data_IF_731271528399
#
_entry.id   IF_731271528399
#
_cell.length_a   1.000
_cell.length_b   1.000
_cell.length_c   1.000
_cell.angle_alpha   90.00
_cell.angle_beta   90.00
_cell.angle_gamma   90.00
#
_symmetry.space_group_name_H-M   'P 1'
#
loop_
_entity.id
_entity.type
_entity.pdbx_description
1 polymer ?
#
# COMPACT_ATOMS: atom_id res chain seq x y z
N UNK A 1 -20.75 -9.62 -16.57
CA UNK A 1 -19.87 -8.42 -16.59
C UNK A 1 -18.40 -9.51 -15.77
N UNK A 2 -17.04 -9.40 -16.58
CA UNK A 2 -15.87 -9.71 -15.68
C UNK A 2 -16.09 -8.52 -14.95
N UNK A 3 -16.17 -8.90 -13.38
CA UNK A 3 -15.96 -8.08 -12.50
C UNK A 3 -14.47 -7.73 -12.43
N UNK A 4 -13.93 -6.31 -12.45
CA UNK A 4 -12.59 -6.06 -12.20
C UNK A 4 -11.88 -5.79 -11.11
N UNK A 5 -11.26 -6.34 -10.46
CA UNK A 5 -10.10 -6.47 -9.47
C UNK A 5 -9.50 -5.34 -8.84
N UNK A 6 -9.95 -3.91 -9.97
CA UNK A 6 -9.20 -2.67 -9.83
C UNK A 6 -10.46 -1.76 -9.66
N UNK A 7 -10.38 -1.03 -8.37
CA UNK A 7 -11.31 -0.19 -8.21
C UNK A 7 -10.91 1.34 -8.21
N UNK A 8 -11.46 2.18 -8.29
CA UNK A 8 -11.28 3.40 -8.84
C UNK A 8 -10.14 3.68 -9.85
N UNK A 9 -9.44 2.62 -10.47
CA UNK A 9 -8.57 2.55 -11.48
C UNK A 9 -8.27 2.50 -12.96
N UNK A 10 -7.92 3.71 -13.87
CA UNK A 10 -7.94 3.75 -15.09
C UNK A 10 -7.04 2.62 -15.71
N UNK A 11 -6.97 2.12 -16.86
CA UNK A 11 -6.23 1.03 -17.14
C UNK A 11 -5.04 1.33 -17.28
N UNK A 12 -4.81 2.60 -17.93
CA UNK A 12 -3.63 3.86 -18.00
C UNK A 12 -2.95 4.13 -16.60
N UNK A 13 -3.98 4.26 -15.00
CA UNK A 13 -3.18 4.19 -13.79
C UNK A 13 -2.79 2.96 -13.09
N UNK A 14 -3.10 1.79 -14.06
CA UNK A 14 -2.53 0.62 -13.80
C UNK A 14 -1.39 0.02 -14.06
N UNK A 15 -0.48 0.90 -14.78
CA UNK A 15 1.23 0.64 -15.50
C UNK A 15 1.74 2.08 -14.85
N UNK A 16 0.69 3.19 -14.82
CA UNK A 16 1.49 3.91 -13.59
C UNK A 16 2.68 3.50 -12.78
N UNK A 17 3.78 3.97 -12.18
CA UNK A 17 4.10 3.71 -11.29
C UNK A 17 3.87 4.63 -9.96
N UNK A 18 3.92 3.42 -8.78
CA UNK A 18 3.48 3.73 -7.49
C UNK A 18 4.92 3.49 -7.06
N UNK A 19 4.90 4.28 -5.63
CA UNK A 19 5.89 4.16 -4.68
C UNK A 19 5.67 3.64 -2.95
N UNK A 20 6.52 3.28 -2.15
CA UNK A 20 6.43 2.97 -1.25
C UNK A 20 7.76 3.06 -0.32
N UNK A 21 7.36 3.87 0.80
CA UNK A 21 8.73 3.85 1.63
C UNK A 21 8.42 3.03 2.91
N UNK A 22 9.83 2.62 3.18
CA UNK A 22 9.78 1.57 4.43
C UNK A 22 11.67 1.82 5.16
N UNK A 23 11.17 1.44 6.36
CA UNK A 23 12.45 1.45 6.71
C UNK A 23 13.35 0.38 5.77
N UNK A 24 14.66 0.35 6.03
CA UNK A 24 16.03 -0.40 4.77
C UNK A 24 15.98 -1.63 5.76
N UNK A 25 15.87 -1.71 7.00
CA UNK A 25 15.94 -3.22 7.74
C UNK A 25 14.28 -4.03 7.10
N UNK A 26 13.37 -3.52 6.89
CA UNK A 26 12.52 -4.22 6.47
C UNK A 26 12.83 -4.62 4.97
N UNK A 27 12.56 -3.51 4.14
CA UNK A 27 13.40 -3.56 2.78
C UNK A 27 14.53 -4.93 3.00
N UNK A 28 15.57 -5.58 3.46
CA UNK A 28 16.56 -6.11 3.34
C UNK A 28 15.74 -7.87 3.36
N UNK A 29 15.02 -7.43 4.76
CA UNK A 29 13.83 -8.96 5.16
C UNK A 29 13.13 -8.93 3.74
N UNK A 30 12.59 -8.29 3.26
CA UNK A 30 11.86 -8.64 1.73
C UNK A 30 12.52 -9.08 0.89
N UNK A 31 13.93 -8.82 0.97
CA UNK A 31 15.06 -9.72 -0.34
C UNK A 31 15.06 -10.88 0.29
N UNK A 32 15.58 -11.23 1.30
CA UNK A 32 15.78 -12.57 2.11
C UNK A 32 14.54 -13.40 1.96
N UNK A 33 13.59 -13.02 2.65
CA UNK A 33 12.43 -14.02 2.69
C UNK A 33 11.59 -13.74 1.27
N UNK A 34 11.89 -12.84 0.38
CA UNK A 34 10.91 -13.08 -0.98
C UNK A 34 9.88 -12.83 -0.67
N UNK A 35 9.11 -12.30 0.25
CA UNK A 35 7.91 -11.93 1.23
C UNK A 35 7.64 -10.58 0.77
N UNK A 36 5.90 -10.53 0.20
CA UNK A 36 5.45 -8.98 0.39
C UNK A 36 4.68 -9.30 1.74
N UNK A 37 3.93 -8.51 2.42
CA UNK A 37 3.60 -8.29 3.64
C UNK A 37 2.61 -7.48 4.03
N UNK A 38 1.41 -7.71 3.91
CA UNK A 38 0.05 -6.89 4.26
C UNK A 38 -0.23 -7.38 5.94
N UNK A 39 -0.64 -5.91 6.04
CA UNK A 39 -1.15 -6.01 7.19
C UNK A 39 -3.05 -5.55 7.90
N UNK A 40 -3.21 -6.18 8.83
CA UNK A 40 -4.92 -5.87 9.19
C UNK A 40 -5.09 -4.06 8.82
N UNK A 41 -6.06 -3.39 8.20
CA UNK A 41 -6.73 -2.49 8.44
C UNK A 41 -6.41 -2.05 10.17
N UNK A 42 -6.96 -2.93 11.34
CA UNK A 42 -6.97 -2.37 12.79
C UNK A 42 -5.33 -1.67 13.25
N UNK A 43 -4.24 -2.30 12.39
CA UNK A 43 -3.23 -1.42 12.48
C UNK A 43 -2.34 -0.09 11.96
N UNK A 44 -3.71 0.34 10.83
CA UNK A 44 -3.69 1.82 10.49
C UNK A 44 -3.93 2.63 11.52
N UNK A 45 -3.27 4.21 11.10
CA UNK A 45 -3.57 5.40 12.39
C UNK A 45 -4.89 5.82 12.25
N UNK A 46 -5.78 5.62 11.36
CA UNK A 46 -6.38 6.53 10.95
C UNK A 46 -7.65 5.95 11.16
N UNK A 47 -8.43 6.50 12.25
CA UNK A 47 -9.80 5.55 12.60
C UNK A 47 -11.03 5.44 11.73
N UNK A 48 -10.96 6.46 10.72
CA UNK A 48 -12.19 6.35 9.69
C UNK A 48 -11.42 5.19 8.67
N UNK A 49 -10.65 4.83 8.63
CA UNK A 49 -10.04 3.85 7.20
C UNK A 49 -10.98 2.54 7.74
N UNK A 50 -11.18 1.55 9.00
CA UNK A 50 -11.87 0.84 9.21
C UNK A 50 -13.31 0.87 9.81
N UNK A 51 -13.89 2.02 9.76
CA UNK A 51 -15.21 2.29 9.89
C UNK A 51 -16.09 1.46 9.78
N UNK A 52 -16.27 1.41 8.46
CA UNK A 52 -17.37 0.19 8.29
C UNK A 52 -17.41 -1.53 8.69
N UNK A 53 -16.15 -1.87 8.56
CA UNK A 53 -15.87 -3.55 8.74
C UNK A 53 -15.54 -2.96 10.50
N UNK A 54 -15.44 -1.96 11.24
CA UNK A 54 -15.88 -1.99 12.68
C UNK A 54 -17.23 -1.62 12.77
N UNK A 55 -18.60 -1.35 12.27
CA UNK A 55 -19.81 -0.68 12.30
C UNK A 55 -20.49 -2.36 13.14
N UNK A 56 -21.35 -1.67 13.77
CA UNK A 56 -22.66 -2.66 14.36
C UNK A 56 -23.78 -2.96 13.42
N UNK A 57 -23.84 -4.08 12.98
CA UNK A 57 -25.08 -4.92 12.17
C UNK A 57 -26.05 -4.91 13.01
N UNK A 58 -27.41 -4.29 12.95
CA UNK A 58 -28.34 -4.06 13.18
C UNK A 58 -29.14 -5.42 12.50
N UNK A 59 -29.72 -6.74 12.64
CA UNK A 59 -31.03 -7.29 11.54
C UNK A 59 -32.31 -6.29 12.10
N UNK A 60 -33.09 -6.71 10.88
CA UNK A 60 -34.42 -6.47 10.94
C UNK A 60 -35.03 -6.72 12.00
N UNK A 61 -34.61 -7.66 12.82
CA UNK A 61 -35.13 -8.75 14.47
C UNK A 61 -34.55 -7.65 15.57
N UNK A 62 -33.60 -7.04 15.21
CA UNK A 62 -33.00 -5.75 16.53
C UNK A 62 -31.69 -6.79 16.88
N UNK A 63 -31.42 -8.05 16.41
CA UNK A 63 -29.86 -8.67 17.02
C UNK A 63 -29.18 -7.64 16.27
N UNK A 64 -28.01 -7.18 17.20
CA UNK A 64 -26.84 -7.02 16.47
C UNK A 64 -25.48 -7.75 16.48
N UNK A 65 -24.92 -7.56 15.50
CA UNK A 65 -23.69 -8.32 14.85
C UNK A 65 -22.30 -7.32 14.81
N UNK A 66 -21.28 -8.11 14.37
CA UNK A 66 -20.14 -7.13 13.88
C UNK A 66 -19.47 -8.11 12.72
N UNK A 67 -19.20 -7.34 11.75
CA UNK A 67 -18.56 -8.24 9.97
C UNK A 67 -17.26 -8.95 10.40
N UNK A 68 -17.42 -9.90 10.33
CA UNK A 68 -16.67 -11.36 10.80
C UNK A 68 -14.96 -10.65 9.71
N UNK A 69 -15.10 -10.19 8.51
CA UNK A 69 -14.11 -9.66 7.39
C UNK A 69 -13.14 -9.16 7.68
N UNK A 70 -13.64 -7.93 8.78
CA UNK A 70 -12.49 -7.13 9.58
C UNK A 70 -11.47 -8.29 10.13
N UNK A 71 -11.79 -9.06 10.40
CA UNK A 71 -10.45 -10.08 11.20
C UNK A 71 -9.67 -10.80 9.62
N UNK A 72 -10.08 -10.56 8.98
CA UNK A 72 -9.73 -11.49 7.90
C UNK A 72 -9.43 -10.59 6.79
N UNK A 73 -9.46 -9.61 6.32
CA UNK A 73 -9.08 -8.02 5.35
C UNK A 73 -7.49 -8.06 5.97
N UNK A 74 -6.76 -7.47 4.98
CA UNK A 74 -5.09 -6.99 4.68
C UNK A 74 -5.15 -6.04 3.72
N UNK A 75 -4.53 -5.12 4.03
CA UNK A 75 -3.95 -4.10 2.44
C UNK A 75 -2.30 -4.10 3.30
N UNK A 76 -1.91 -3.25 1.91
CA UNK A 76 -0.49 -2.79 2.00
C UNK A 76 -0.96 -1.16 1.22
N UNK A 77 -0.45 -0.07 1.70
CA UNK A 77 -0.58 1.24 1.09
C UNK A 77 0.61 1.68 0.64
N UNK A 78 0.39 2.27 -0.96
CA UNK A 78 1.47 2.54 -2.18
C UNK A 78 0.78 3.79 -2.57
N UNK A 79 1.20 5.19 -3.08
CA UNK A 79 1.42 6.43 -3.79
C UNK A 79 1.86 6.08 -4.87
N UNK A 80 1.02 7.20 -5.99
CA UNK A 80 1.37 7.79 -7.29
C UNK A 80 2.01 8.74 -7.04
N UNK A 81 2.50 9.49 -5.73
CA UNK A 81 3.57 10.72 -5.47
C UNK A 81 5.03 9.79 -5.29
N UNK A 82 5.64 10.30 -6.89
CA UNK A 82 7.30 9.70 -6.35
C UNK A 82 7.71 10.36 -5.76
N UNK A 83 8.33 11.35 -5.19
CA UNK A 83 9.06 11.59 -4.36
C UNK A 83 8.90 13.53 -3.81
N UNK A 84 8.27 13.31 -2.47
CA UNK A 84 8.16 14.42 -1.63
C UNK A 84 8.89 14.66 -0.24
N UNK A 85 9.30 15.61 0.44
CA UNK A 85 10.09 15.86 1.62
C UNK A 85 8.97 15.31 3.04
N UNK A 86 7.71 15.87 2.26
CA UNK A 86 6.74 15.20 3.41
C UNK A 86 6.61 13.60 3.65
N UNK A 87 6.64 13.09 2.58
CA UNK A 87 6.56 11.44 2.82
C UNK A 87 8.33 10.99 3.25
N UNK A 88 9.57 11.17 3.12
CA UNK A 88 10.44 11.22 3.72
C UNK A 88 10.20 11.28 4.91
N UNK A 89 9.82 12.53 5.74
CA UNK A 89 9.68 13.10 6.76
C UNK A 89 8.45 11.99 7.82
N UNK A 90 7.20 11.96 7.06
CA UNK A 90 6.57 10.32 7.46
C UNK A 90 7.08 8.79 8.19
N UNK A 91 7.56 8.66 6.43
CA UNK A 91 7.88 7.29 6.62
C UNK A 91 8.91 6.95 6.99
N UNK A 92 10.26 7.81 6.94
CA UNK A 92 11.26 7.49 7.28
C UNK A 92 12.01 8.70 8.15
N UNK A 93 11.42 8.46 9.60
CA UNK A 93 11.75 9.39 10.72
C UNK A 93 13.13 9.31 11.29
N UNK A 94 14.02 8.26 11.22
CA UNK A 94 15.21 7.88 11.62
C UNK A 94 16.56 8.11 10.61
N UNK A 95 15.41 8.38 9.05
CA UNK A 95 16.27 8.76 7.99
C UNK A 95 17.13 7.15 7.19
N UNK A 96 16.67 6.24 7.64
CA UNK A 96 16.88 4.86 7.49
C UNK A 96 16.32 4.56 6.39
N UNK A 97 15.58 4.92 5.72
CA UNK A 97 14.27 4.41 4.73
C UNK A 97 14.62 4.50 3.44
N UNK A 98 14.21 3.41 2.69
CA UNK A 98 14.23 3.18 1.40
C UNK A 98 13.32 3.09 0.64
N UNK A 99 12.55 3.69 -0.38
CA UNK A 99 11.50 3.98 -1.42
C UNK A 99 11.81 3.01 -2.60
N UNK A 100 10.53 2.14 -2.49
CA UNK A 100 10.86 1.22 -3.81
C UNK A 100 9.83 1.47 -4.72
N UNK A 101 9.40 1.30 -6.13
CA UNK A 101 8.46 1.77 -6.92
C UNK A 101 8.34 0.05 -7.70
N UNK A 102 7.31 0.18 -8.22
CA UNK A 102 6.43 -1.07 -8.92
C UNK A 102 5.11 -0.10 -9.44
N UNK A 103 4.31 -0.88 -10.40
CA UNK A 103 2.84 -0.46 -10.70
C UNK A 103 2.09 -1.39 -10.46
N UNK A 104 0.64 -0.80 -10.36
CA UNK A 104 -0.49 -1.87 -9.60
C UNK A 104 -1.00 -2.90 -9.96
N UNK A 105 -0.23 -2.98 -11.75
CA UNK A 105 -0.80 -4.28 -12.30
C UNK A 105 0.11 -5.16 -11.95
N UNK A 106 1.23 -4.99 -11.37
CA UNK A 106 2.39 -5.90 -11.14
C UNK A 106 2.15 -6.59 -9.36
N UNK A 107 1.47 -5.62 -8.39
CA UNK A 107 1.64 -6.07 -7.78
C UNK A 107 -0.05 -6.63 -7.50
N UNK A 108 -1.32 -6.69 -7.93
CA UNK A 108 -2.26 -7.70 -7.95
C UNK A 108 -1.67 -8.75 -8.47
N UNK A 109 -1.22 -8.94 -10.30
CA UNK A 109 -0.30 -9.79 -10.85
C UNK A 109 0.21 -10.83 -9.42
N UNK A 110 0.54 -10.33 -8.81
CA UNK A 110 1.79 -11.16 -7.69
C UNK A 110 1.41 -11.64 -6.82
N UNK A 111 0.05 -10.76 -6.11
CA UNK A 111 -0.87 -10.91 -5.03
C UNK A 111 -2.02 -12.29 -6.18
N UNK A 112 -2.48 -12.06 -6.69
CA UNK A 112 -3.09 -13.09 -7.16
C UNK A 112 -2.54 -14.82 -7.97
N UNK A 113 -1.20 -14.35 -8.10
CA UNK A 113 -0.54 -15.77 -8.77
C UNK A 113 0.08 -16.21 -7.07
N UNK A 114 -0.22 -15.46 -6.12
CA UNK A 114 0.33 -16.25 -5.00
C UNK A 114 -0.59 -16.88 -4.03
N UNK A 115 -1.77 -16.48 -4.01
CA UNK A 115 -3.12 -16.77 -3.98
C UNK A 115 -4.14 -17.48 -5.12
N UNK A 116 -4.00 -18.46 -6.10
CA UNK A 116 -4.80 -18.35 -6.98
C UNK A 116 -6.14 -19.07 -6.85
N UNK A 117 -6.77 -18.98 -5.71
CA UNK A 117 -7.91 -19.92 -5.26
C UNK A 117 -8.69 -18.64 -4.80
N UNK A 118 -9.75 -18.76 -5.67
CA UNK A 118 -11.19 -17.02 -5.88
C UNK A 118 -10.14 -15.99 -5.71
N UNK A 119 -8.95 -15.83 -6.73
CA UNK A 119 -8.07 -14.54 -6.21
C UNK A 119 -9.16 -13.44 -7.27
N UNK A 120 -10.07 -13.52 -8.14
CA UNK A 120 -11.10 -12.77 -8.52
C UNK A 120 -12.05 -12.26 -7.28
N UNK A 121 -12.10 -13.05 -6.21
CA UNK A 121 -13.24 -12.80 -5.43
C UNK A 121 -12.24 -12.09 -3.71
N UNK A 122 -11.14 -12.38 -3.92
CA UNK A 122 -10.47 -11.82 -2.86
C UNK A 122 -8.84 -11.19 -2.78
N UNK A 123 -8.36 -10.73 -3.78
CA UNK A 123 -7.48 -9.69 -4.06
C UNK A 123 -7.50 -8.97 -4.79
N UNK A 124 -7.84 -7.56 -4.40
CA UNK A 124 -7.98 -6.28 -4.73
C UNK A 124 -7.08 -5.25 -4.72
N UNK A 125 -6.58 -3.80 -6.14
CA UNK A 125 -6.31 -2.84 -5.50
C UNK A 125 -6.69 -1.80 -6.14
N UNK A 126 -6.66 -0.83 -5.51
CA UNK A 126 -7.90 0.42 -5.57
C UNK A 126 -7.26 1.85 -5.04
N UNK A 127 -7.01 2.85 -6.33
CA UNK A 127 -7.18 4.21 -5.51
C UNK A 127 -8.21 4.51 -4.50
N UNK A 128 -7.75 5.34 -3.34
CA UNK A 128 -8.39 5.61 -2.76
C UNK A 128 -9.02 7.09 -2.74
N UNK A 129 -10.11 7.28 -2.82
CA UNK A 129 -11.25 8.36 -2.99
C UNK A 129 -10.86 9.17 -1.44
N UNK A 130 -10.72 10.51 -1.72
CA UNK A 130 -10.72 11.72 -0.16
C UNK A 130 -12.05 12.34 -0.23
N UNK A 131 -12.16 12.90 0.43
CA UNK A 131 -14.00 13.15 0.81
C UNK A 131 -13.69 13.73 1.89
N UNK A 132 -14.91 15.27 1.98
CA UNK A 132 -15.00 15.85 3.17
C UNK A 132 -15.86 14.81 3.97
N UNK A 133 -15.50 15.14 5.63
CA UNK A 133 -16.38 14.35 6.25
C UNK A 133 -18.28 14.15 6.19
N UNK A 134 -18.22 14.89 6.05
CA UNK A 134 -19.97 15.02 5.50
C UNK A 134 -20.58 14.44 4.48
N UNK A 135 -19.58 14.30 3.73
CA UNK A 135 -19.92 12.71 2.44
C UNK A 135 -19.63 11.45 2.97
N UNK A 136 -18.53 11.56 3.09
CA UNK A 136 -17.59 10.32 3.81
C UNK A 136 -18.69 9.36 4.68
N UNK A 137 -19.39 9.80 5.49
CA UNK A 137 -20.29 8.98 6.31
C UNK A 137 -21.41 8.09 4.94
N UNK A 138 -22.13 9.23 4.16
CA UNK A 138 -23.17 8.45 2.93
C UNK A 138 -22.28 7.66 2.23
N UNK A 139 -21.51 8.07 1.92
CA UNK A 139 -20.41 7.20 0.82
C UNK A 139 -20.19 5.85 1.39
N UNK A 140 -19.81 5.75 2.95
CA UNK A 140 -19.35 4.77 3.29
C UNK A 140 -20.63 3.65 3.75
N UNK A 141 -21.72 4.30 4.22
CA UNK A 141 -23.55 3.81 4.37
C UNK A 141 -23.59 2.89 3.08
N UNK A 142 -23.45 3.90 1.76
CA UNK A 142 -23.88 3.33 0.21
C UNK A 142 -23.08 1.97 -0.08
N UNK A 143 -22.04 1.67 0.57
CA UNK A 143 -20.86 0.28 -0.18
C UNK A 143 -21.69 -0.95 0.26
N UNK A 144 -22.07 -1.74 -0.49
CA UNK A 144 -22.81 -2.74 -0.18
C UNK A 144 -21.50 -3.71 0.48
N UNK A 145 -21.34 -4.10 1.54
CA UNK A 145 -20.46 -5.23 2.40
C UNK A 145 -21.34 -6.65 1.84
N UNK A 146 -22.35 -6.65 1.63
CA UNK A 146 -22.44 -7.90 1.06
C UNK A 146 -22.44 -8.39 -0.16
N UNK A 147 -21.74 -7.72 -1.35
CA UNK A 147 -21.24 -8.26 -2.64
C UNK A 147 -20.52 -9.85 -2.52
N UNK A 148 -21.04 -10.27 -3.17
CA UNK A 148 -20.68 -11.88 -3.26
C UNK A 148 -19.68 -11.99 -3.71
N UNK A 149 -18.99 -10.55 -5.05
CA UNK A 149 -17.82 -11.15 -5.54
C UNK A 149 -16.60 -10.33 -4.96
N UNK A 150 -16.56 -9.89 -3.49
CA UNK A 150 -15.85 -9.44 -2.56
C UNK A 150 -15.30 -7.63 -2.61
N UNK A 151 -15.94 -7.35 -3.55
CA UNK A 151 -15.69 -5.90 -3.77
C UNK A 151 -15.82 -4.60 -3.25
N UNK A 152 -17.38 -5.17 -2.46
CA UNK A 152 -17.63 -4.14 -1.38
C UNK A 152 -16.72 -3.89 -0.29
N UNK A 153 -16.35 -5.11 0.37
CA UNK A 153 -15.32 -5.02 1.78
C UNK A 153 -13.71 -4.62 1.23
N UNK A 154 -13.33 -4.79 -0.86
CA UNK A 154 -12.17 -3.94 -0.55
C UNK A 154 -12.59 -2.58 -0.83
N UNK A 155 -13.90 -2.50 -0.98
CA UNK A 155 -14.46 -0.56 -1.68
C UNK A 155 -14.34 -0.14 -0.09
N UNK A 156 -15.04 -0.70 1.17
CA UNK A 156 -15.05 -0.18 1.53
C UNK A 156 -13.73 0.60 2.55
N UNK A 157 -12.32 0.30 2.46
CA UNK A 157 -11.06 0.35 2.80
C UNK A 157 -10.56 1.48 1.50
N UNK A 158 -11.49 2.46 0.53
CA UNK A 158 -10.60 3.23 -0.37
C UNK A 158 -11.26 4.37 0.21
N UNK A 159 -11.68 5.00 1.30
CA UNK A 159 -12.26 6.24 1.23
C UNK A 159 -11.89 6.36 2.50
N UNK A 160 -10.67 7.95 2.45
CA UNK A 160 -10.28 8.35 3.57
C UNK A 160 -10.81 10.47 3.63
N UNK A 161 -10.89 10.90 4.52
CA UNK A 161 -11.12 12.70 4.48
C UNK A 161 -9.94 13.28 3.53
N UNK A 162 -10.10 14.01 3.03
CA UNK A 162 -9.81 15.06 2.03
C UNK A 162 -8.32 15.80 3.21
N UNK A 163 -8.20 15.90 4.47
CA UNK A 163 -6.83 16.14 4.58
C UNK A 163 -6.03 15.13 4.28
N UNK A 164 -6.13 13.91 4.09
CA UNK A 164 -5.62 12.88 3.67
C UNK A 164 -4.72 12.96 1.81
N UNK A 165 -5.65 13.19 1.52
CA UNK A 165 -5.49 13.81 -0.31
C UNK A 165 -3.44 13.93 -0.35
N UNK A 166 -3.14 14.21 0.03
CA UNK A 166 -1.13 14.75 -0.20
C UNK A 166 -1.26 13.19 -0.20
N UNK A 167 -1.63 12.39 0.37
CA UNK A 167 -0.73 11.14 0.56
C UNK A 167 -1.10 10.06 -0.88
N UNK A 168 -1.77 11.03 -1.66
CA UNK A 168 -2.39 10.08 -3.15
C UNK A 168 -2.01 8.60 -3.30
N UNK A 169 -3.11 7.60 -2.87
CA UNK A 169 -3.05 6.35 -2.24
C UNK A 169 -3.55 5.28 -3.12
N UNK A 170 -3.09 4.81 -2.73
CA UNK A 170 -3.41 3.05 -3.98
C UNK A 170 -3.04 2.03 -2.65
N UNK A 171 -3.57 1.20 -2.65
CA UNK A 171 -3.95 -0.10 -1.55
C UNK A 171 -4.16 -1.58 -2.24
N UNK A 172 -3.25 -2.45 -2.23
CA UNK A 172 -3.06 -3.82 -2.71
C UNK A 172 -4.26 -4.48 -0.97
N UNK A 173 -4.87 -5.10 -1.72
CA UNK A 173 -6.26 -5.47 -0.64
C UNK A 173 -6.07 -7.00 -0.82
N UNK A 174 -6.10 -7.91 0.17
CA UNK A 174 -6.54 -9.42 0.30
C UNK A 174 -7.62 -9.59 1.23
N UNK A 175 -8.70 -10.48 0.86
CA UNK A 175 -9.73 -10.55 1.73
C UNK A 175 -9.17 -12.30 1.93
N UNK A 176 -8.62 -12.48 3.01
CA UNK A 176 -8.48 -13.82 3.67
C UNK A 176 -9.62 -14.82 3.86
N UNK A 177 -9.29 -15.91 4.10
CA UNK A 177 -10.81 -17.02 4.68
C UNK A 177 -11.21 -16.51 6.11
N UNK A 178 -12.41 -16.78 6.20
CA UNK A 178 -12.84 -16.48 7.63
C UNK A 178 -12.31 -18.15 8.02
N UNK A 179 -11.46 -17.44 9.77
CA UNK A 179 -10.82 -18.69 10.80
C UNK A 179 -9.81 -18.93 10.37
N UNK A 180 -8.83 -18.26 9.44
CA UNK A 180 -7.49 -18.59 8.80
C UNK A 180 -6.88 -17.84 10.08
N UNK A 181 -5.66 -18.69 10.40
CA UNK A 181 -4.86 -18.37 12.11
C UNK A 181 -4.99 -16.64 12.50
N UNK A 182 -5.27 -16.57 13.36
CA UNK A 182 -5.76 -15.05 14.26
C UNK A 182 -4.46 -14.08 14.35
N UNK A 183 -3.60 -13.95 12.79
CA UNK A 183 -2.18 -12.80 12.66
C UNK A 183 -3.15 -11.49 12.48
N UNK A 184 -2.48 -10.76 12.21
CA UNK A 184 -1.94 -8.99 12.14
C UNK A 184 -1.64 -8.98 10.89
N UNK A 185 -0.97 -9.88 10.33
CA UNK A 185 -0.16 -9.93 9.20
C UNK A 185 -0.02 -11.16 8.08
N UNK A 186 -0.62 -10.61 6.96
CA UNK A 186 -0.13 -11.21 6.15
C UNK A 186 0.63 -11.43 5.03
N UNK A 187 1.24 -12.62 4.42
CA UNK A 187 2.41 -12.40 3.58
C UNK A 187 2.47 -13.35 2.44
N UNK A 188 2.83 -13.02 1.43
CA UNK A 188 2.57 -13.90 -0.11
C UNK A 188 4.12 -13.79 -0.40
N UNK A 189 4.53 -15.05 -0.55
CA UNK A 189 5.87 -14.70 -2.17
C UNK A 189 6.09 -14.14 -3.09
N UNK A 190 6.85 -13.75 -3.20
CA UNK A 190 6.61 -12.47 -3.95
C UNK A 190 8.31 -12.72 -5.14
N UNK A 191 8.72 -12.64 -6.55
CA UNK A 191 9.87 -12.03 -6.73
C UNK A 191 9.81 -11.03 -6.69
N UNK A 192 11.75 -10.21 -5.51
CA UNK A 192 11.96 -8.71 -5.96
C UNK A 192 11.87 -8.33 -7.27
N UNK A 193 13.00 -9.06 -7.82
CA UNK A 193 13.50 -8.56 -8.73
C UNK A 193 12.18 -8.44 -10.33
N UNK A 194 11.30 -8.99 -9.94
CA UNK A 194 10.59 -8.69 -11.38
C UNK A 194 9.08 -7.86 -10.88
N UNK A 195 9.08 -7.52 -9.18
CA UNK A 195 8.20 -7.00 -8.58
C UNK A 195 8.32 -5.42 -8.71
N UNK A 196 9.56 -5.26 -8.53
CA UNK A 196 10.30 -4.43 -7.98
C UNK A 196 11.16 -3.29 -9.12
N UNK A 197 11.30 -2.10 -9.21
CA UNK A 197 11.91 -1.49 -10.79
C UNK A 197 12.81 -0.73 -10.51
N UNK A 198 12.55 -0.10 -9.26
CA UNK A 198 13.68 0.97 -8.62
C UNK A 198 13.57 0.67 -6.86
N UNK A 199 14.70 1.17 -6.43
CA UNK A 199 14.78 2.24 -5.07
C UNK A 199 15.37 3.73 -4.93
N UNK A 200 15.41 3.74 -4.16
CA UNK A 200 15.95 5.22 -3.88
C UNK A 200 16.09 4.96 -2.48
N UNK A 201 17.20 5.58 -2.33
CA UNK A 201 17.35 6.01 -0.81
C UNK A 201 16.87 7.10 0.19
N UNK A 202 16.70 7.50 1.40
CA UNK A 202 16.57 8.51 2.20
C UNK A 202 17.54 10.05 1.75
N UNK A 203 17.42 10.72 1.05
CA UNK A 203 18.30 11.65 0.82
C UNK A 203 19.50 12.14 1.85
N UNK A 204 18.52 12.29 2.94
CA UNK A 204 19.18 12.13 4.33
C UNK A 204 20.17 11.22 4.98
N UNK A 205 19.86 9.95 4.58
CA UNK A 205 20.84 9.00 4.99
C UNK A 205 22.32 9.08 4.80
N UNK A 206 22.98 8.79 5.47
CA UNK A 206 24.42 9.00 5.59
C UNK A 206 25.26 8.35 5.04
N UNK A 207 26.20 8.91 3.81
CA UNK A 207 26.65 8.38 2.77
C UNK A 207 27.50 6.88 2.83
N UNK A 208 28.41 6.67 4.07
CA UNK A 208 28.97 5.48 4.32
C UNK A 208 27.91 4.00 4.51
N UNK A 209 27.08 4.76 5.44
CA UNK A 209 25.50 3.79 5.86
C UNK A 209 25.34 3.50 4.44
N UNK A 210 24.52 4.79 3.27
CA UNK A 210 24.13 4.15 2.41
C UNK A 210 24.94 3.28 1.19
N UNK A 211 26.40 3.59 1.55
CA UNK A 211 27.10 2.81 0.93
C UNK A 211 27.22 1.13 1.17
N UNK A 212 26.75 1.05 2.29
CA UNK A 212 26.96 -0.20 3.19
C UNK A 212 25.90 -0.93 2.87
N UNK A 213 24.77 -0.34 2.76
CA UNK A 213 23.72 -1.10 2.17
C UNK A 213 22.78 -1.07 1.28
N UNK A 214 23.95 -0.52 0.06
CA UNK A 214 23.90 -0.59 -1.51
C UNK A 214 24.72 -1.89 -1.53
N UNK A 215 25.91 -2.07 -1.15
CA UNK A 215 26.78 -3.90 -1.27
C UNK A 215 25.88 -4.52 -0.52
N UNK A 216 25.56 -4.46 0.46
CA UNK A 216 24.11 -5.81 1.12
C UNK A 216 23.05 -5.65 0.12
N UNK A 217 22.71 -4.69 -0.55
CA UNK A 217 21.49 -4.87 -1.62
C UNK A 217 21.67 -5.83 -2.71
N UNK A 218 22.91 -5.69 -3.10
CA UNK A 218 24.04 -6.48 -4.06
C UNK A 218 24.07 -7.76 -3.98
N UNK A 219 24.91 -7.82 -2.85
CA UNK A 219 24.96 -9.27 -2.31
C UNK A 219 24.20 -10.29 -2.33
N UNK A 220 22.30 -9.25 -1.61
CA UNK A 220 21.14 -9.96 -2.37
C UNK A 220 20.87 -10.42 -3.33
N UNK A 221 21.63 -9.98 -4.58
CA UNK A 221 21.24 -10.58 -6.30
C UNK A 221 20.24 -9.35 -6.35
N UNK A 222 19.40 -8.49 -5.73
CA UNK A 222 18.53 -7.40 -6.54
C UNK A 222 18.99 -6.61 -7.45
N UNK A 223 18.53 -6.93 -8.90
CA UNK A 223 19.13 -6.37 -10.10
C UNK A 223 18.32 -5.13 -10.29
N UNK A 224 17.12 -4.74 -9.81
CA UNK A 224 16.66 -3.48 -10.44
C UNK A 224 17.45 -2.07 -9.85
N UNK A 225 16.66 -0.92 -10.96
CA UNK A 225 17.58 0.09 -10.07
C UNK A 225 17.92 0.60 -9.23
N UNK A 226 19.10 1.31 -9.01
CA UNK A 226 19.51 1.92 -7.84
C UNK A 226 19.39 3.45 -8.01
N UNK A 227 18.97 4.42 -7.57
CA UNK A 227 18.76 5.60 -7.74
C UNK A 227 19.21 6.48 -6.01
N UNK A 228 19.56 7.63 -6.59
CA UNK A 228 20.27 8.75 -5.29
C UNK A 228 19.19 9.57 -5.65
N UNK A 229 18.61 10.25 -4.80
CA UNK A 229 17.52 11.38 -5.06
C UNK A 229 18.86 12.68 -4.93
N UNK A 230 18.29 13.79 -6.03
CA UNK A 230 18.63 14.78 -5.84
C UNK A 230 18.21 16.05 -5.18
N UNK A 231 17.03 15.51 -4.02
CA UNK A 231 16.06 16.52 -3.32
C UNK A 231 16.68 17.40 -2.69
N UNK A 232 17.72 17.51 -1.94
CA UNK A 232 18.63 18.37 -1.41
C UNK A 232 20.09 18.71 -2.15
N UNK A 233 19.93 18.27 -3.05
CA UNK A 233 21.18 18.64 -3.97
C UNK A 233 21.20 20.78 -4.06
N UNK A 234 22.59 21.31 -3.56
CA UNK A 234 22.27 22.70 -4.05
C UNK A 234 22.10 22.48 -5.67
N UNK A 235 21.50 23.75 -5.72
CA UNK A 235 21.63 24.11 -7.11
C UNK A 235 23.04 24.55 -7.84
N UNK A 236 22.92 23.20 -8.99
CA UNK A 236 24.55 23.40 -9.75
C UNK A 236 24.65 24.96 -10.48
N UNK A 237 25.94 25.50 -11.00
CA UNK A 237 25.74 26.73 -11.34
C UNK A 237 25.48 28.20 -11.17
N UNK A 238 24.36 28.23 -9.64
CA UNK A 238 24.26 29.78 -9.30
C UNK A 238 25.60 30.43 -9.05
N UNK A 239 25.44 31.20 -10.44
CA UNK A 239 26.71 32.20 -10.21
C UNK A 239 25.67 33.81 -10.17
N UNK A 240 26.02 34.32 -8.82
CA UNK A 240 25.46 36.01 -8.71
C UNK A 240 26.98 36.73 -9.30
N UNK A 241 26.56 37.60 -10.47
CA UNK A 241 27.09 38.65 -11.30
C UNK A 241 27.07 40.00 -10.03
N UNK A 242 27.82 40.61 -9.65
CA UNK A 242 27.51 41.60 -9.03
C UNK A 242 27.63 43.24 -10.28
#
# INVERSE_FOLDING_TARGET
>A
MSYNNHINLTDELLDEPIYRIMPIHRFLQLLEEKKLTLVRPIKWDDPFENALLNSTIETSDGETGTFSAKDSVYGQCWTFHSETDAMWRIYSHDKDGVRVSTTPRKLLTALQTAEPTHHNLKCFIGKVSYLPEINLLEKLMSVNLLDTDGSGIAESLLYKRVEFEHENEVRLIYSGDDNAVNSDIFQFTINPGELLDSILFDPRMEKNLRQAYLLAIKDKGFKAEVKISTLYDAPKGLVFKL
#
